data_IF_280295494483
#
_entry.id   IF_280295494483
#
_cell.length_a   1.000
_cell.length_b   1.000
_cell.length_c   1.000
_cell.angle_alpha   90.00
_cell.angle_beta   90.00
_cell.angle_gamma   90.00
#
_symmetry.space_group_name_H-M   'P 1'
#
loop_
_entity.id
_entity.type
_entity.pdbx_description
1 polymer ?
#
# COMPACT_ATOMS: atom_id res chain seq x y z
N UNK A 1 3.25 11.33 -8.13
CA UNK A 1 4.73 11.83 -7.17
C UNK A 1 4.29 13.34 -6.56
N UNK A 2 3.28 13.98 -6.79
CA UNK A 2 2.99 15.67 -6.95
C UNK A 2 2.01 15.75 -5.18
N UNK A 3 1.17 14.67 -4.87
CA UNK A 3 0.49 14.70 -3.43
C UNK A 3 1.51 14.59 -2.07
N UNK A 4 2.31 14.32 -1.87
CA UNK A 4 3.16 14.54 -0.59
C UNK A 4 3.97 15.66 -0.23
N UNK A 5 4.11 16.40 -1.33
CA UNK A 5 5.03 17.56 -0.84
C UNK A 5 3.78 18.70 -0.59
N UNK A 6 2.48 18.83 -0.33
CA UNK A 6 1.48 19.88 0.05
C UNK A 6 1.45 20.06 1.51
N UNK A 7 1.43 18.71 2.27
CA UNK A 7 0.58 18.26 3.41
C UNK A 7 1.85 18.07 4.66
N UNK A 8 2.56 18.17 4.48
CA UNK A 8 3.68 18.04 5.96
C UNK A 8 3.16 16.64 6.27
N UNK A 9 2.71 15.49 5.63
CA UNK A 9 2.57 14.22 6.07
C UNK A 9 4.41 13.76 6.08
N UNK A 10 4.40 13.10 7.03
CA UNK A 10 5.47 12.17 7.44
C UNK A 10 5.79 11.10 6.31
N UNK A 11 6.83 10.74 5.48
CA UNK A 11 7.12 9.85 4.55
C UNK A 11 6.61 8.53 5.04
N UNK A 12 5.54 8.03 4.18
CA UNK A 12 5.40 6.51 4.23
C UNK A 12 6.05 5.44 4.09
N UNK A 13 6.83 4.83 4.90
CA UNK A 13 7.76 3.75 4.96
C UNK A 13 7.36 2.44 4.08
N UNK A 14 7.75 2.50 3.47
CA UNK A 14 7.30 0.82 2.67
C UNK A 14 8.14 0.21 3.18
N UNK A 15 8.02 -1.24 3.42
CA UNK A 15 8.59 -2.30 3.59
C UNK A 15 8.06 -3.65 2.68
N UNK A 16 8.40 -4.29 1.87
CA UNK A 16 8.47 -5.26 0.92
C UNK A 16 8.71 -6.58 1.70
N UNK A 17 8.07 -7.56 1.71
CA UNK A 17 8.45 -9.28 2.53
C UNK A 17 8.33 -9.89 1.29
N UNK A 18 9.83 -10.83 0.80
CA UNK A 18 9.39 -11.68 -0.36
C UNK A 18 9.06 -12.99 0.96
N UNK A 19 8.16 -13.79 0.38
CA UNK A 19 7.75 -14.89 0.88
C UNK A 19 7.36 -16.27 -0.11
N UNK A 20 8.31 -17.04 -0.11
CA UNK A 20 8.24 -18.33 -0.74
C UNK A 20 8.94 -18.72 -1.52
N UNK A 21 9.05 -19.87 -2.52
CA UNK A 21 9.68 -20.67 -3.35
C UNK A 21 10.32 -19.80 -4.50
N UNK A 22 10.85 -19.73 -5.11
CA UNK A 22 11.36 -19.21 -6.81
C UNK A 22 10.47 -19.25 -7.38
N UNK A 23 9.52 -20.14 -7.89
CA UNK A 23 8.75 -20.67 -8.72
C UNK A 23 7.50 -20.06 -8.43
N UNK A 24 7.17 -19.29 -7.09
CA UNK A 24 5.96 -18.85 -6.33
C UNK A 24 6.38 -18.00 -5.33
N UNK A 25 6.93 -16.38 -5.98
CA UNK A 25 7.44 -15.89 -5.04
C UNK A 25 5.98 -15.30 -5.03
N UNK A 26 5.93 -14.27 -3.51
CA UNK A 26 4.53 -13.49 -3.24
C UNK A 26 5.71 -12.62 -2.79
N UNK A 27 5.26 -10.81 -3.02
CA UNK A 27 5.98 -10.01 -2.60
C UNK A 27 4.39 -9.44 -1.40
N UNK A 28 4.69 -9.56 -0.34
CA UNK A 28 3.79 -9.05 0.67
C UNK A 28 4.37 -7.02 0.68
N UNK A 29 3.91 -6.26 0.69
CA UNK A 29 3.94 -4.54 1.12
C UNK A 29 3.27 -4.32 1.80
N UNK A 30 4.30 -3.50 3.24
CA UNK A 30 3.73 -3.05 4.39
C UNK A 30 3.87 -2.03 4.34
N UNK A 31 3.15 -0.83 4.99
CA UNK A 31 3.34 0.93 4.67
C UNK A 31 3.06 1.17 5.85
N UNK A 32 4.14 2.10 6.62
CA UNK A 32 4.16 2.53 7.50
C UNK A 32 4.07 3.85 7.83
N UNK A 33 2.73 4.59 8.33
CA UNK A 33 2.71 5.92 8.36
C UNK A 33 1.75 6.78 10.11
N UNK A 34 2.43 7.47 10.32
CA UNK A 34 2.60 7.95 11.78
C UNK A 34 2.54 6.92 12.77
N UNK A 35 3.15 5.45 12.62
CA UNK A 35 3.07 5.13 13.56
C UNK A 35 1.83 3.69 13.60
N UNK A 36 1.34 3.85 12.36
CA UNK A 36 0.37 2.45 11.80
C UNK A 36 0.71 2.28 10.92
N UNK A 37 0.87 0.71 10.84
CA UNK A 37 1.25 -0.03 9.90
C UNK A 37 -0.09 -0.84 9.46
N UNK A 38 -0.24 -1.08 7.70
CA UNK A 38 -0.95 -0.68 6.64
C UNK A 38 -0.53 -1.98 6.32
N UNK A 39 -0.91 -3.05 6.00
CA UNK A 39 -0.77 -4.28 5.25
C UNK A 39 -1.80 -4.53 4.25
N UNK A 40 -1.90 -5.32 2.75
CA UNK A 40 -3.07 -6.03 2.64
C UNK A 40 -2.83 -7.39 3.14
N UNK A 41 -4.32 -7.94 2.74
CA UNK A 41 -4.88 -8.95 3.25
C UNK A 41 -4.45 -9.68 2.70
N UNK A 42 -3.87 -9.72 1.13
CA UNK A 42 -3.31 -10.74 0.13
C UNK A 42 -1.92 -10.64 -0.39
N UNK A 43 -1.22 -11.20 -0.16
CA UNK A 43 0.25 -10.92 -0.93
C UNK A 43 0.28 -11.30 -2.48
N UNK A 44 0.86 -10.57 -2.72
CA UNK A 44 0.55 -10.25 -4.39
C UNK A 44 2.22 -10.77 -5.22
N UNK A 45 1.55 -11.82 -6.44
CA UNK A 45 2.90 -12.41 -6.98
C UNK A 45 3.48 -11.32 -7.76
N UNK A 46 3.35 -9.63 -7.55
CA UNK A 46 3.65 -8.95 -8.67
C UNK A 46 4.34 -7.68 -7.40
N UNK A 47 6.01 -7.11 -7.88
CA UNK A 47 6.07 -6.27 -6.59
C UNK A 47 5.09 -4.99 -6.81
N UNK A 48 5.33 -4.46 -8.21
CA UNK A 48 4.09 -2.94 -8.82
C UNK A 48 2.45 -3.49 -8.22
N UNK A 49 1.61 -4.30 -8.80
CA UNK A 49 1.02 -4.67 -8.10
C UNK A 49 1.15 -4.52 -6.45
N UNK A 50 1.32 -5.34 -5.74
CA UNK A 50 1.71 -5.03 -4.17
C UNK A 50 1.74 -3.80 -3.90
N UNK A 51 2.62 -2.62 -4.30
CA UNK A 51 2.92 -1.24 -3.67
C UNK A 51 1.38 -0.23 -4.30
N UNK A 52 1.15 -0.89 -5.10
CA UNK A 52 -0.30 -0.15 -5.58
C UNK A 52 -1.21 -0.80 -4.78
N UNK A 53 -1.45 -2.17 -3.99
CA UNK A 53 -2.42 -1.94 -2.98
C UNK A 53 -2.14 -1.40 -1.58
N UNK A 54 -1.11 -1.58 -1.35
CA UNK A 54 -0.82 -0.73 -0.17
C UNK A 54 -0.82 0.33 0.28
N UNK A 55 -0.41 1.12 -1.28
CA UNK A 55 -0.83 2.58 -0.99
C UNK A 55 -2.31 2.76 -1.43
N UNK A 56 -3.27 2.01 -1.96
CA UNK A 56 -4.53 1.99 -2.00
C UNK A 56 -5.31 2.11 -0.44
N UNK A 57 -4.73 1.01 0.13
CA UNK A 57 -4.65 1.02 1.87
C UNK A 57 -4.95 2.00 2.66
N UNK A 58 -3.51 2.20 2.47
CA UNK A 58 -3.25 3.57 2.72
C UNK A 58 -3.79 4.93 2.84
N UNK A 59 -4.31 5.30 1.82
CA UNK A 59 -5.01 6.39 1.07
C UNK A 59 -6.13 6.30 2.03
N UNK A 60 -7.12 5.08 1.54
CA UNK A 60 -8.22 4.69 2.19
C UNK A 60 -8.29 4.97 3.98
N UNK A 61 -7.22 4.47 4.35
CA UNK A 61 -7.24 4.74 5.97
C UNK A 61 -6.84 6.39 6.52
N UNK A 62 -6.19 7.25 5.30
CA UNK A 62 -5.59 8.84 5.44
C UNK A 62 -7.14 9.45 5.12
N UNK A 63 -8.41 8.68 4.81
CA UNK A 63 -9.39 9.37 4.02
C UNK A 63 -9.21 9.93 2.76
N UNK A 64 -8.35 9.56 2.15
CA UNK A 64 -8.50 10.20 0.45
C UNK A 64 -8.95 8.71 -0.14
N UNK A 65 -10.30 9.22 -0.21
CA UNK A 65 -11.52 8.21 -0.69
C UNK A 65 -10.87 8.71 -2.26
N UNK A 66 -10.38 7.63 -3.09
CA UNK A 66 -10.98 6.91 -4.08
C UNK A 66 -11.77 6.19 -4.40
N UNK A 67 -13.02 6.28 -3.70
CA UNK A 67 -13.80 5.42 -3.61
C UNK A 67 -15.27 6.49 -4.43
N UNK A 68 -14.94 6.52 -5.63
CA UNK A 68 -15.67 7.37 -6.77
C UNK A 68 -16.81 6.29 -6.71
N UNK A 69 -17.58 5.56 -6.23
CA UNK A 69 -18.93 5.47 -7.17
C UNK A 69 -18.61 3.50 -7.66
N UNK A 70 -19.16 2.76 -6.44
CA UNK A 70 -19.95 1.75 -6.35
C UNK A 70 -21.53 1.72 -5.58
N UNK A 71 -21.92 2.49 -5.53
CA UNK A 71 -23.97 2.48 -5.27
C UNK A 71 -24.78 2.49 -5.91
N UNK A 72 -24.53 1.90 -7.55
CA UNK A 72 -25.27 1.71 -8.60
C UNK A 72 -25.72 -0.39 -8.62
#
# INVERSE_FOLDING_TARGET
MEVCSRNRWMNPEFVCDEMGPHNNRRYLWKAVLNGVEYSPSLPSSNKKAGKAQVCMVVLEALGFDFVVNILI
#
